data_IF_781127557633
#
_entry.id   IF_781127557633
#
_cell.length_a   1.000
_cell.length_b   1.000
_cell.length_c   1.000
_cell.angle_alpha   90.00
_cell.angle_beta   90.00
_cell.angle_gamma   90.00
#
_symmetry.space_group_name_H-M   'P 1'
#
loop_
_entity.id
_entity.type
_entity.pdbx_description
1 polymer ?
#
# COMPACT_ATOMS: atom_id res chain seq x y z
N UNK A 1 28.58 6.23 -24.05
CA UNK A 1 28.62 6.34 -22.51
C UNK A 1 28.90 5.00 -21.92
N UNK A 2 29.57 5.23 -20.16
CA UNK A 2 29.97 4.37 -19.57
C UNK A 2 29.09 3.37 -18.86
N UNK A 3 27.90 4.25 -19.21
CA UNK A 3 26.59 3.72 -18.43
C UNK A 3 25.65 3.28 -19.86
N UNK A 4 24.52 1.87 -19.61
CA UNK A 4 23.75 1.62 -20.85
C UNK A 4 21.91 2.13 -20.42
N UNK A 5 22.49 2.10 -18.75
CA UNK A 5 20.64 3.06 -17.89
C UNK A 5 21.36 3.26 -16.85
N UNK A 6 20.35 3.91 -16.26
CA UNK A 6 20.19 4.68 -15.15
C UNK A 6 18.82 3.65 -14.27
N UNK A 7 18.36 3.81 -12.73
CA UNK A 7 17.74 3.13 -12.01
C UNK A 7 17.69 4.08 -11.17
N UNK A 8 16.47 4.30 -10.56
CA UNK A 8 16.21 5.24 -9.46
C UNK A 8 15.17 4.77 -8.24
N UNK A 9 15.02 5.42 -7.39
CA UNK A 9 14.17 5.06 -6.15
C UNK A 9 13.49 6.09 -5.43
N UNK A 10 12.63 6.83 -4.79
CA UNK A 10 12.80 7.08 -3.43
C UNK A 10 13.08 6.65 -1.86
N UNK A 11 13.38 6.67 -1.23
CA UNK A 11 13.80 6.17 -0.31
C UNK A 11 12.75 6.33 0.91
N UNK A 12 12.21 7.72 1.04
CA UNK A 12 10.91 8.22 1.64
C UNK A 12 9.85 8.22 0.70
N UNK A 13 8.75 8.56 1.20
CA UNK A 13 7.83 9.19 0.54
C UNK A 13 7.94 10.88 0.61
N UNK A 14 7.86 11.51 -0.40
CA UNK A 14 8.26 13.14 0.03
C UNK A 14 6.88 13.97 -0.69
N UNK A 15 7.24 15.23 -0.13
CA UNK A 15 5.75 16.04 -0.46
C UNK A 15 5.61 16.21 -2.09
N UNK A 16 5.17 15.79 -3.43
CA UNK A 16 4.96 16.19 -4.33
C UNK A 16 4.37 17.08 -4.61
N UNK A 17 4.71 18.07 -5.05
CA UNK A 17 3.62 19.46 -5.88
C UNK A 17 3.63 18.81 -6.64
N UNK A 18 2.05 18.36 -6.93
CA UNK A 18 1.26 18.61 -8.98
C UNK A 18 0.18 19.54 -8.78
N UNK A 19 -0.11 19.69 -9.99
CA UNK A 19 -1.52 19.99 -10.62
C UNK A 19 -2.01 19.08 -11.72
N UNK A 20 -3.31 18.91 -11.13
CA UNK A 20 -4.10 17.84 -11.95
C UNK A 20 -5.35 18.64 -13.26
N UNK A 21 -5.51 18.29 -14.57
CA UNK A 21 -6.18 19.09 -15.25
C UNK A 21 -7.24 18.04 -15.73
N UNK A 22 -8.28 18.42 -15.25
CA UNK A 22 -9.02 17.61 -15.73
C UNK A 22 -9.62 17.35 -17.16
N UNK A 23 -9.86 17.05 -17.88
CA UNK A 23 -10.78 16.86 -19.63
C UNK A 23 -11.81 16.58 -19.38
N UNK A 24 -12.27 17.69 -20.02
CA UNK A 24 -13.50 17.09 -20.12
C UNK A 24 -14.87 17.23 -19.20
N UNK A 25 -14.63 17.97 -17.99
CA UNK A 25 -15.47 18.29 -16.70
C UNK A 25 -14.52 19.33 -15.51
N UNK A 26 -14.85 19.38 -14.53
CA UNK A 26 -14.40 20.15 -14.04
C UNK A 26 -14.93 19.74 -12.36
N UNK A 27 -13.63 19.19 -11.57
CA UNK A 27 -13.45 18.06 -10.17
C UNK A 27 -13.37 18.96 -9.19
N UNK A 28 -13.77 20.57 -9.31
CA UNK A 28 -13.85 21.73 -8.52
C UNK A 28 -15.42 21.35 -7.79
N UNK A 29 -16.08 20.86 -8.69
CA UNK A 29 -17.80 21.46 -8.16
C UNK A 29 -18.81 19.99 -7.45
N UNK A 30 -18.00 19.23 -6.86
CA UNK A 30 -18.41 18.40 -6.04
C UNK A 30 -17.11 18.29 -4.81
N UNK A 31 -17.53 18.96 -3.73
CA UNK A 31 -17.38 19.02 -2.14
C UNK A 31 -16.42 18.09 -1.50
N UNK A 32 -15.42 17.84 -1.74
CA UNK A 32 -15.03 16.35 -1.02
C UNK A 32 -14.25 15.28 -1.96
N UNK A 33 -14.95 15.81 -2.84
CA UNK A 33 -14.43 14.45 -4.16
C UNK A 33 -13.18 14.83 -4.82
N UNK A 34 -12.86 16.34 -5.09
CA UNK A 34 -11.74 17.00 -5.70
C UNK A 34 -10.42 16.39 -4.66
N UNK A 35 -10.51 16.41 -3.24
CA UNK A 35 -9.61 16.12 -2.19
C UNK A 35 -8.87 14.46 -2.07
N UNK A 36 -10.08 13.92 -2.12
CA UNK A 36 -10.14 12.05 -2.04
C UNK A 36 -9.28 11.73 -3.63
N UNK A 37 -9.72 12.20 -4.67
CA UNK A 37 -8.98 12.17 -5.38
C UNK A 37 -7.47 12.69 -5.99
N UNK A 38 -7.15 13.51 -5.87
CA UNK A 38 -5.87 14.41 -5.23
C UNK A 38 -4.91 13.89 -4.32
N UNK A 39 -5.78 13.18 -3.21
CA UNK A 39 -4.86 12.26 -2.16
C UNK A 39 -4.46 10.55 -2.80
N UNK A 40 -5.44 10.26 -3.87
CA UNK A 40 -5.49 9.06 -4.27
C UNK A 40 -4.38 8.93 -5.19
N UNK A 41 -4.11 10.08 -6.04
CA UNK A 41 -3.08 10.00 -7.07
C UNK A 41 -2.08 10.33 -6.68
N UNK A 42 -2.04 11.21 -5.69
CA UNK A 42 -0.98 11.27 -5.42
C UNK A 42 0.25 10.17 -4.56
N UNK A 43 -0.88 9.34 -3.51
CA UNK A 43 -0.42 8.25 -3.04
C UNK A 43 -0.31 6.95 -4.25
N UNK A 44 -0.91 6.90 -5.14
CA UNK A 44 -0.26 6.21 -6.46
C UNK A 44 1.36 6.65 -7.21
N UNK A 45 0.78 8.15 -7.09
CA UNK A 45 2.63 8.36 -7.67
C UNK A 45 3.76 8.45 -7.04
N UNK A 46 3.64 8.59 -5.42
CA UNK A 46 4.59 7.94 -4.62
C UNK A 46 5.13 6.71 -4.51
N UNK A 47 3.76 5.91 -4.30
CA UNK A 47 3.96 4.63 -4.08
C UNK A 47 4.73 3.96 -5.60
N UNK A 48 4.47 4.72 -6.54
CA UNK A 48 4.86 4.16 -7.76
C UNK A 48 6.74 4.58 -8.01
N UNK A 49 7.14 6.10 -7.04
CA UNK A 49 7.95 5.76 -7.53
C UNK A 49 9.09 5.64 -5.85
N UNK A 50 8.38 5.20 -4.98
CA UNK A 50 9.12 5.08 -3.40
C UNK A 50 9.70 3.70 -3.55
N UNK A 51 10.84 3.51 -3.21
CA UNK A 51 11.71 2.17 -3.07
C UNK A 51 10.21 1.19 -2.11
N UNK A 52 9.96 -0.26 -2.46
CA UNK A 52 11.65 -0.75 -3.25
C UNK A 52 11.25 -0.81 -4.59
N UNK A 53 10.33 -0.04 -4.84
CA UNK A 53 9.91 -0.01 -6.85
C UNK A 53 11.50 0.76 -6.88
N UNK A 54 11.98 0.58 -8.41
CA UNK A 54 13.17 0.83 -9.49
C UNK A 54 12.23 1.44 -10.47
N UNK A 55 12.71 2.53 -10.76
CA UNK A 55 12.34 2.88 -12.02
C UNK A 55 13.90 2.86 -13.00
N UNK A 56 13.77 1.74 -13.74
CA UNK A 56 14.36 1.41 -15.33
C UNK A 56 14.80 2.63 -15.77
N UNK A 57 15.78 3.69 -16.42
CA UNK A 57 15.60 4.35 -17.61
C UNK A 57 16.89 3.98 -18.33
N UNK A 58 16.35 3.32 -19.49
CA UNK A 58 17.44 3.21 -20.85
C UNK A 58 18.15 4.48 -20.98
N UNK A 59 19.55 4.20 -21.24
CA UNK A 59 20.23 5.47 -21.92
C UNK A 59 20.51 5.53 -23.18
N UNK A 60 21.10 4.05 -23.23
CA UNK A 60 21.48 3.38 -24.39
C UNK A 60 20.03 2.10 -24.97
N UNK A 61 19.94 1.54 -26.22
CA UNK A 61 19.15 0.69 -26.75
C UNK A 61 19.65 -0.40 -26.50
N UNK A 62 18.75 -1.78 -25.22
CA UNK A 62 19.28 -2.95 -24.70
C UNK A 62 18.51 -3.64 -23.59
N UNK A 63 18.66 -4.50 -23.38
CA UNK A 63 17.96 -5.58 -22.27
C UNK A 63 18.42 -4.77 -20.70
N UNK A 64 17.47 -4.37 -19.55
CA UNK A 64 18.09 -4.00 -18.73
C UNK A 64 16.77 -4.71 -17.68
N UNK A 65 16.49 -5.89 -18.19
CA UNK A 65 15.64 -6.24 -17.03
C UNK A 65 16.32 -7.07 -16.05
N UNK A 66 17.63 -7.12 -15.72
CA UNK A 66 18.03 -7.62 -14.89
C UNK A 66 18.40 -6.01 -13.47
N UNK A 67 18.23 -5.22 -14.09
CA UNK A 67 17.77 -4.16 -13.04
C UNK A 67 16.61 -4.02 -12.75
N UNK A 68 15.77 -4.69 -12.42
CA UNK A 68 14.30 -4.59 -12.39
C UNK A 68 14.38 -5.71 -10.87
N UNK A 69 13.26 -5.02 -10.05
CA UNK A 69 13.25 -6.40 -9.03
C UNK A 69 12.29 -7.58 -9.45
N UNK A 70 12.79 -8.29 -9.01
CA UNK A 70 12.68 -9.64 -9.13
C UNK A 70 12.14 -10.27 -7.84
N UNK A 71 10.96 -11.36 -7.77
CA UNK A 71 10.40 -12.26 -6.69
C UNK A 71 11.42 -12.82 -5.60
N UNK A 72 12.14 -12.58 -4.80
CA UNK A 72 13.11 -13.18 -3.66
C UNK A 72 12.39 -14.49 -2.90
N UNK A 73 10.42 -14.64 -2.45
CA UNK A 73 9.91 -15.20 -2.27
C UNK A 73 8.61 -14.40 -2.44
N UNK A 74 7.88 -16.22 -1.60
CA UNK A 74 5.88 -16.09 -1.23
C UNK A 74 5.75 -16.01 0.22
N UNK A 75 5.19 -14.72 0.47
CA UNK A 75 4.84 -14.94 2.23
C UNK A 75 3.64 -15.11 2.18
N UNK A 76 2.97 -16.44 2.51
CA UNK A 76 1.69 -17.41 2.28
C UNK A 76 1.13 -16.63 4.11
N UNK A 77 0.35 -15.70 4.08
CA UNK A 77 -0.17 -15.18 5.50
C UNK A 77 -1.35 -16.22 6.08
N UNK A 78 -1.33 -17.11 6.58
CA UNK A 78 -3.32 -17.26 6.99
C UNK A 78 -3.63 -17.07 8.44
N UNK A 79 -4.66 -16.16 8.50
CA UNK A 79 -5.30 -15.68 9.40
C UNK A 79 -6.11 -17.16 10.53
N UNK A 80 -5.42 -17.37 11.02
CA UNK A 80 -6.04 -18.43 12.46
C UNK A 80 -7.18 -18.17 13.11
N UNK A 81 -6.73 -17.11 14.05
CA UNK A 81 -7.54 -16.53 15.28
C UNK A 81 -7.14 -15.57 15.95
N UNK A 82 -8.13 -14.58 16.49
CA UNK A 82 -7.78 -13.55 17.47
C UNK A 82 -8.85 -14.29 18.51
N UNK A 83 -7.73 -13.64 20.25
CA UNK A 83 -8.87 -13.81 20.80
C UNK A 83 -8.77 -12.68 22.20
N UNK A 84 -9.60 -12.45 22.91
CA UNK A 84 -9.71 -11.19 23.74
C UNK A 84 -9.68 -9.73 23.42
N UNK A 85 -10.64 -10.16 21.72
CA UNK A 85 -10.47 -8.58 21.09
C UNK A 85 -11.57 -7.22 22.20
N UNK A 86 -11.05 -6.26 22.85
CA UNK A 86 -12.43 -5.37 23.15
C UNK A 86 -13.26 -5.54 22.40
N UNK A 87 -14.45 -5.73 22.59
CA UNK A 87 -15.84 -5.19 22.30
C UNK A 87 -15.97 -3.53 22.43
N UNK A 88 -15.35 -2.92 21.16
CA UNK A 88 -16.27 -1.24 21.44
C UNK A 88 -17.16 -0.69 21.27
N UNK A 89 -18.14 -1.41 20.68
CA UNK A 89 -18.99 -1.11 20.59
C UNK A 89 -20.28 -0.44 21.31
N UNK A 90 -20.69 0.31 20.82
CA UNK A 90 -22.01 1.12 21.92
C UNK A 90 -22.96 0.39 22.02
N UNK A 91 -23.72 -0.16 21.24
CA UNK A 91 -24.95 -1.53 20.97
C UNK A 91 -24.07 -2.41 19.78
N UNK A 92 -24.38 -3.38 20.07
CA UNK A 92 -24.07 -4.75 18.76
C UNK A 92 -23.55 -5.45 19.79
N UNK A 93 -22.89 -6.60 18.89
CA UNK A 93 -21.98 -7.87 18.95
C UNK A 93 -21.17 -7.16 17.98
N UNK A 94 -19.53 -7.31 18.23
CA UNK A 94 -17.76 -6.87 17.82
C UNK A 94 -18.33 -7.75 16.62
N UNK A 95 -17.94 -6.98 15.46
CA UNK A 95 -17.97 -7.44 13.73
C UNK A 95 -16.45 -7.26 13.41
N UNK A 96 -15.25 -8.18 14.01
CA UNK A 96 -13.97 -7.74 13.67
C UNK A 96 -13.10 -7.98 12.54
N UNK A 97 -12.81 -7.51 11.73
CA UNK A 97 -11.94 -7.81 10.71
C UNK A 97 -10.38 -7.60 10.60
N UNK A 98 -9.47 -8.28 10.13
CA UNK A 98 -7.97 -8.03 10.05
C UNK A 98 -7.66 -6.87 8.14
N UNK A 99 -7.08 -6.07 8.53
CA UNK A 99 -6.17 -5.76 7.29
C UNK A 99 -4.62 -6.01 7.59
N UNK A 100 -4.56 -7.01 6.40
CA UNK A 100 -2.91 -7.53 6.40
C UNK A 100 -2.40 -6.73 4.83
N UNK A 101 -1.12 -6.55 5.21
CA UNK A 101 -0.38 -5.85 3.93
C UNK A 101 0.76 -6.12 4.64
N UNK A 102 1.65 -5.68 3.02
CA UNK A 102 3.12 -6.02 3.29
C UNK A 102 3.91 -3.97 2.93
N UNK A 103 4.80 -3.58 4.08
CA UNK A 103 5.07 -2.42 3.56
C UNK A 103 6.22 -2.13 2.60
N UNK A 104 6.38 -1.18 1.91
CA UNK A 104 5.83 -0.13 1.84
C UNK A 104 4.55 0.06 1.37
N UNK A 105 3.86 -0.67 0.14
CA UNK A 105 3.05 -1.15 -0.77
C UNK A 105 1.62 -0.99 0.19
N UNK A 106 0.96 -0.40 -0.17
CA UNK A 106 -0.14 -0.69 1.23
C UNK A 106 -1.64 -1.49 -0.36
N UNK A 107 -1.10 -2.73 -0.26
CA UNK A 107 -2.11 -4.00 -0.56
C UNK A 107 -2.84 -4.11 0.52
N UNK A 108 -4.39 -2.86 0.86
CA UNK A 108 -5.27 -3.10 1.50
C UNK A 108 -6.24 -4.65 1.03
N UNK A 109 -5.51 -5.82 1.76
CA UNK A 109 -6.68 -6.84 1.51
C UNK A 109 -7.22 -7.03 3.00
N UNK A 110 -8.50 -6.75 2.44
CA UNK A 110 -9.46 -7.34 3.62
C UNK A 110 -10.15 -8.52 3.55
N UNK A 111 -9.77 -9.64 4.36
CA UNK A 111 -9.55 -10.99 4.11
C UNK A 111 -10.11 -11.68 5.15
N UNK A 112 -10.72 -13.10 5.41
CA UNK A 112 -11.07 -13.97 5.82
C UNK A 112 -10.18 -15.47 5.54
N UNK A 113 -9.15 -15.20 3.97
CA UNK A 113 -8.75 -16.38 3.98
C UNK A 113 -7.41 -15.86 3.65
N UNK A 114 -6.78 -17.23 3.68
CA UNK A 114 -5.32 -16.87 3.67
C UNK A 114 -4.36 -15.94 2.10
N UNK A 115 -3.51 -15.30 2.17
CA UNK A 115 -3.18 -14.05 1.56
C UNK A 115 -1.96 -14.34 1.35
N UNK A 116 -1.08 -14.17 -0.04
CA UNK A 116 0.00 -14.39 -0.67
C UNK A 116 0.55 -13.21 -1.24
N UNK A 117 1.78 -12.59 -0.50
CA UNK A 117 2.47 -11.68 -0.57
C UNK A 117 3.88 -11.78 -1.70
N UNK A 118 3.97 -11.21 -2.88
CA UNK A 118 5.41 -11.14 -3.30
C UNK A 118 6.21 -10.43 -2.38
N UNK A 119 7.08 -10.69 -2.26
CA UNK A 119 8.33 -10.23 -1.48
C UNK A 119 9.48 -9.99 -2.64
N UNK A 120 9.86 -9.04 -2.55
CA UNK A 120 10.69 -8.03 -3.66
C UNK A 120 12.09 -7.81 -2.68
N UNK A 121 12.19 -7.29 -1.66
CA UNK A 121 13.03 -7.02 -0.49
C UNK A 121 12.94 -7.36 0.98
N UNK A 122 13.10 -9.05 1.36
CA UNK A 122 12.75 -9.32 2.62
C UNK A 122 13.68 -8.34 3.91
N UNK A 123 14.55 -7.89 3.45
CA UNK A 123 15.28 -7.00 4.54
C UNK A 123 14.54 -5.59 5.24
N UNK A 124 13.22 -5.15 4.54
CA UNK A 124 13.06 -3.66 4.37
C UNK A 124 10.95 -3.99 4.77
N UNK A 125 10.57 -5.11 3.42
CA UNK A 125 9.50 -5.35 3.36
C UNK A 125 9.02 -6.27 5.12
N UNK A 126 7.87 -5.52 5.54
CA UNK A 126 7.76 -5.74 6.95
C UNK A 126 6.22 -6.94 6.49
N UNK A 127 5.76 -7.47 7.38
CA UNK A 127 4.28 -7.89 7.56
C UNK A 127 3.38 -6.93 7.91
N UNK A 128 2.37 -6.12 8.21
CA UNK A 128 1.73 -5.31 9.06
C UNK A 128 0.22 -6.07 9.38
N UNK A 129 0.13 -6.75 10.24
CA UNK A 129 -1.43 -6.87 10.90
C UNK A 129 -2.04 -6.12 11.38
N UNK A 130 -3.37 -5.28 10.85
CA UNK A 130 -4.36 -4.75 12.10
C UNK A 130 -5.46 -5.12 12.34
N UNK A 131 -6.04 -5.27 13.15
CA UNK A 131 -7.30 -5.66 13.32
C UNK A 131 -7.93 -4.68 13.67
N UNK A 132 -9.30 -4.14 13.38
CA UNK A 132 -10.23 -3.45 13.20
C UNK A 132 -11.83 -3.78 13.88
N UNK A 133 -12.96 -3.54 14.49
CA UNK A 133 -13.92 -3.45 14.89
C UNK A 133 -15.05 -2.99 13.47
N UNK A 134 -16.12 -3.63 13.08
CA UNK A 134 -16.39 -2.45 12.23
C UNK A 134 -17.65 -2.08 12.65
N UNK A 135 -18.21 -0.48 12.83
CA UNK A 135 -19.00 0.02 13.75
C UNK A 135 -20.16 0.32 12.26
N UNK A 136 -19.87 -0.29 11.25
CA UNK A 136 -21.40 0.43 10.28
C UNK A 136 -20.88 1.39 9.46
N UNK A 137 -21.69 2.29 10.26
CA UNK A 137 -21.93 4.08 9.57
C UNK A 137 -20.76 4.67 10.10
N UNK A 138 -20.33 4.07 11.14
CA UNK A 138 -19.11 5.06 11.54
C UNK A 138 -17.77 4.60 11.10
N UNK A 139 -16.58 5.06 11.31
CA UNK A 139 -15.26 4.34 11.18
C UNK A 139 -15.00 3.28 11.51
N UNK A 140 -14.49 2.55 11.67
CA UNK A 140 -14.14 1.36 12.03
C UNK A 140 -13.02 1.53 13.32
N UNK A 141 -12.73 1.06 14.23
CA UNK A 141 -11.89 1.50 15.56
C UNK A 141 -10.96 0.47 15.35
N UNK A 142 -9.65 1.13 15.71
CA UNK A 142 -8.44 -0.32 15.41
C UNK A 142 -8.83 -0.42 16.70
N UNK A 143 -8.84 -2.26 17.01
CA UNK A 143 -8.71 -2.85 17.79
C UNK A 143 -6.80 -3.19 18.68
N UNK A 144 -6.46 -3.60 17.65
CA UNK A 144 -4.82 -4.13 17.57
C UNK A 144 -4.18 -3.75 16.32
N UNK A 145 -2.56 -4.00 16.27
CA UNK A 145 -1.53 -3.97 15.65
C UNK A 145 -0.74 -5.01 15.75
N UNK A 146 -0.12 -5.55 14.62
CA UNK A 146 1.16 -5.93 14.81
C UNK A 146 1.84 -5.66 13.72
N UNK A 147 3.15 -6.02 13.57
CA UNK A 147 4.34 -6.00 12.77
C UNK A 147 5.15 -7.10 13.16
N UNK A 148 5.64 -7.99 11.82
CA UNK A 148 6.79 -8.64 11.70
C UNK A 148 7.65 -9.05 10.51
N UNK A 149 8.78 -9.36 10.29
CA UNK A 149 9.31 -9.63 9.54
C UNK A 149 8.78 -10.60 8.54
#
# INVERSE_FOLDING_TARGET
PAFGAVYFSLKEKRDLDFTLKVIGGDLSTLPGISDAIEETIRDAIEDSITWPVRKVIPILPGDYSNLELKPVGILEVKLVQAKNLTNKDIIGKSDPYAVIFVRPLRDRTKTKQPVEFIIEDASTQHLTVRIFDDEGVQASELLGFAEGP
#
